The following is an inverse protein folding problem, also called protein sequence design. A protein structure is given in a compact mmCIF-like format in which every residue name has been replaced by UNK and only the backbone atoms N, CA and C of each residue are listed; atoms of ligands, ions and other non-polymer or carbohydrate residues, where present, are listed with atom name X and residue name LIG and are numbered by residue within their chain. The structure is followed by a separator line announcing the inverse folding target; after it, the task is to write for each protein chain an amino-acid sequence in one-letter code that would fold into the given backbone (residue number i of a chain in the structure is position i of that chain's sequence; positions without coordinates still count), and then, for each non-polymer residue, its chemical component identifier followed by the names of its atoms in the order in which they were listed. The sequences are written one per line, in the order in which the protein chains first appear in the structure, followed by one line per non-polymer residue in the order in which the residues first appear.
data_IF_470525639117
#
_entry.id   IF_470525639117
#
_cell.length_a   1.000
_cell.length_b   1.000
_cell.length_c   1.000
_cell.angle_alpha   90.00
_cell.angle_beta   90.00
_cell.angle_gamma   90.00
#
_symmetry.space_group_name_H-M   'P 1'
#
loop_
_entity.id
_entity.type
_entity.pdbx_description
1 polymer ?
#
# COMPACT_ATOMS: atom_id res chain seq x y z
N UNK A 1 -10.39 3.87 13.32
CA UNK A 1 -9.38 2.99 12.15
C UNK A 1 -10.25 3.60 10.90
N UNK A 2 -9.27 4.27 10.27
CA UNK A 2 -9.89 4.77 8.68
C UNK A 2 -8.67 4.51 7.75
N UNK A 3 -9.25 4.21 6.51
CA UNK A 3 -8.38 3.91 5.52
C UNK A 3 -9.24 4.84 4.47
N UNK A 4 -8.14 5.80 3.93
CA UNK A 4 -8.50 7.19 3.50
C UNK A 4 -8.01 6.49 1.97
N UNK A 5 -9.24 6.23 1.20
CA UNK A 5 -8.31 5.99 -0.16
C UNK A 5 -8.85 7.03 -1.25
N UNK A 6 -8.43 7.54 -1.88
CA UNK A 6 -8.01 8.60 -3.29
C UNK A 6 -7.78 7.98 -4.45
N UNK A 7 -8.93 8.35 -5.51
CA UNK A 7 -8.45 7.69 -6.97
C UNK A 7 -8.08 8.66 -7.99
N UNK A 8 -6.71 9.28 -8.14
CA UNK A 8 -5.93 10.05 -8.99
C UNK A 8 -6.19 9.97 -10.58
N UNK A 9 -6.90 8.90 -11.10
CA UNK A 9 -6.22 8.44 -12.02
C UNK A 9 -8.32 8.00 -12.68
N UNK A 10 -8.30 7.87 -14.28
CA UNK A 10 -9.43 7.81 -14.73
C UNK A 10 -9.44 6.41 -15.62
N UNK A 11 -8.33 5.82 -15.98
CA UNK A 11 -7.77 4.84 -16.80
C UNK A 11 -8.16 3.05 -16.95
N UNK A 12 -8.14 3.17 -15.20
CA UNK A 12 -8.19 1.76 -14.71
C UNK A 12 -9.52 2.21 -13.71
N UNK A 13 -10.78 1.24 -13.72
CA UNK A 13 -12.13 0.89 -12.59
C UNK A 13 -11.05 0.82 -11.27
N UNK A 14 -11.38 1.22 -10.38
CA UNK A 14 -11.34 1.24 -8.91
C UNK A 14 -12.37 0.87 -7.95
N UNK A 15 -12.66 0.00 -7.33
CA UNK A 15 -13.53 0.22 -6.38
C UNK A 15 -13.01 0.71 -5.03
N UNK A 16 -12.94 1.67 -4.61
CA UNK A 16 -12.75 2.35 -3.09
C UNK A 16 -12.90 1.46 -1.84
N UNK A 17 -13.93 1.21 -1.68
CA UNK A 17 -15.03 -0.02 -1.06
C UNK A 17 -13.90 -1.42 -0.77
N UNK A 18 -13.51 -1.70 -2.01
CA UNK A 18 -12.47 -3.02 -1.60
C UNK A 18 -11.14 -2.24 -1.49
N UNK A 19 -10.95 -1.76 -1.60
CA UNK A 19 -8.85 -1.47 -1.81
C UNK A 19 -9.43 -1.33 -0.37
N UNK A 20 -10.30 -0.49 0.45
CA UNK A 20 -10.77 -0.03 2.06
C UNK A 20 -10.67 -1.15 2.39
N UNK A 21 -11.30 -2.14 2.54
CA UNK A 21 -11.40 -3.88 2.97
C UNK A 21 -9.92 -4.30 3.03
N UNK A 22 -9.22 -4.33 1.88
CA UNK A 22 -7.70 -4.91 2.02
C UNK A 22 -7.04 -4.14 2.79
N UNK A 23 -7.04 -2.98 2.70
CA UNK A 23 -6.19 -2.07 3.81
C UNK A 23 -6.34 -2.09 5.20
N UNK A 24 -7.55 -2.92 5.42
CA UNK A 24 -8.26 -2.86 6.93
C UNK A 24 -8.02 -4.23 7.37
N UNK A 25 -8.03 -5.39 6.29
CA UNK A 25 -7.58 -6.14 6.27
C UNK A 25 -6.04 -6.55 7.05
N UNK A 26 -5.39 -6.16 6.25
CA UNK A 26 -3.37 -6.08 6.13
C UNK A 26 -3.60 -5.17 7.58
N UNK A 27 -4.14 -4.16 7.55
CA UNK A 27 -3.69 -3.76 9.36
C UNK A 27 -4.52 -4.44 10.63
N UNK A 28 -5.47 -5.50 10.58
CA UNK A 28 -5.61 -6.04 11.33
C UNK A 28 -4.72 -7.43 11.55
N UNK A 29 -4.15 -7.97 10.46
CA UNK A 29 -3.19 -9.18 9.99
C UNK A 29 -1.81 -8.88 11.18
N UNK A 30 -1.49 -7.44 10.62
CA UNK A 30 0.11 -7.11 11.43
C UNK A 30 -0.29 -6.87 12.76
N UNK A 31 -1.59 -6.61 13.45
CA UNK A 31 -1.65 -6.46 15.18
C UNK A 31 -2.15 -4.75 15.21
N UNK A 32 -2.33 -4.10 13.99
CA UNK A 32 -2.53 -2.50 13.94
C UNK A 32 -4.08 -2.04 13.46
N UNK A 33 -5.55 -3.08 14.45
CA UNK A 33 -6.23 -2.95 13.82
C UNK A 33 -7.44 -1.08 13.86
N UNK A 34 -6.60 -0.37 14.91
CA UNK A 34 -6.56 0.88 15.01
C UNK A 34 -5.56 1.52 14.13
N UNK A 35 -4.63 1.12 13.45
CA UNK A 35 -4.36 2.17 12.66
C UNK A 35 -5.26 2.74 11.22
N UNK A 36 -4.42 4.04 10.75
CA UNK A 36 -4.94 4.81 9.57
C UNK A 36 -3.76 4.34 8.77
N UNK A 37 -4.31 4.59 7.53
CA UNK A 37 -3.26 4.47 6.43
C UNK A 37 -4.35 5.14 5.32
N UNK A 38 -3.04 5.87 4.83
CA UNK A 38 -3.60 6.35 3.28
C UNK A 38 -3.15 6.14 1.64
N UNK A 39 -4.06 5.69 1.12
CA UNK A 39 -3.69 5.05 -0.39
C UNK A 39 -4.06 6.30 -1.18
N UNK A 40 -3.00 6.41 -2.31
CA UNK A 40 -3.30 6.95 -3.50
C UNK A 40 -3.15 6.06 -4.42
N UNK A 41 -4.51 6.24 -5.63
CA UNK A 41 -4.32 5.46 -6.70
C UNK A 41 -4.04 6.64 -8.10
N UNK A 42 -2.93 6.03 -8.12
CA UNK A 42 -2.46 7.30 -9.76
C UNK A 42 -1.80 6.33 -10.48
N UNK A 43 -1.54 7.13 -12.24
CA UNK A 43 -1.01 6.63 -13.17
C UNK A 43 0.35 6.91 -13.36
N UNK A 44 1.09 5.72 -14.36
CA UNK A 44 2.33 5.99 -14.41
C UNK A 44 3.12 7.24 -14.22
N UNK A 45 2.62 8.31 -14.75
CA UNK A 45 3.53 9.35 -15.16
C UNK A 45 3.67 10.08 -13.25
N UNK A 46 2.39 10.22 -12.84
CA UNK A 46 2.36 10.76 -11.42
C UNK A 46 3.48 9.66 -10.52
N UNK A 47 3.34 8.62 -10.47
CA UNK A 47 4.56 7.10 -9.33
C UNK A 47 5.75 7.77 -9.99
N UNK A 48 5.84 7.63 -11.14
CA UNK A 48 7.24 8.14 -11.85
C UNK A 48 8.20 9.53 -11.11
N UNK A 49 7.41 10.33 -11.12
CA UNK A 49 7.37 12.09 -10.46
C UNK A 49 7.81 11.80 -8.90
N UNK A 50 6.97 10.88 -8.65
CA UNK A 50 7.14 10.40 -6.90
C UNK A 50 8.69 9.33 -6.44
N UNK A 51 8.72 9.34 -7.52
CA UNK A 51 9.84 8.04 -7.40
C UNK A 51 11.43 8.52 -7.42
N UNK A 52 11.05 9.79 -8.60
CA UNK A 52 12.19 10.53 -8.66
C UNK A 52 12.65 11.32 -7.88
N UNK A 53 11.25 12.28 -7.14
CA UNK A 53 11.12 12.99 -5.80
C UNK A 53 11.74 12.29 -4.93
N UNK A 54 11.29 11.23 -4.53
CA UNK A 54 11.55 10.95 -3.28
C UNK A 54 12.75 9.86 -3.27
N UNK A 55 12.97 8.80 -4.19
CA UNK A 55 14.02 7.74 -3.87
C UNK A 55 14.94 8.64 -5.14
N UNK A 56 15.04 9.19 -5.76
CA UNK A 56 15.94 9.27 -7.08
C UNK A 56 16.14 8.89 -8.27
N UNK A 57 15.46 7.51 -8.31
CA UNK A 57 15.01 7.24 -9.21
C UNK A 57 13.76 7.47 -10.37
N UNK A 58 13.63 7.60 -11.91
CA UNK A 58 13.57 8.09 -12.87
C UNK A 58 12.47 7.17 -13.44
N UNK A 59 12.10 6.38 -12.41
CA UNK A 59 11.55 5.10 -13.25
C UNK A 59 10.14 5.02 -12.57
N UNK A 60 9.13 4.18 -13.55
CA UNK A 60 7.66 3.87 -13.06
C UNK A 60 7.97 2.41 -12.12
N UNK A 61 6.88 2.53 -11.23
CA UNK A 61 7.33 1.47 -10.30
C UNK A 61 5.62 1.16 -9.77
N UNK A 62 5.19 -0.07 -9.06
CA UNK A 62 3.94 -0.11 -8.90
C UNK A 62 3.46 0.09 -7.88
N UNK A 63 4.47 0.21 -6.89
CA UNK A 63 4.04 0.87 -5.52
C UNK A 63 5.14 1.49 -4.75
N UNK A 64 4.80 2.59 -4.02
CA UNK A 64 5.79 3.25 -3.15
C UNK A 64 4.74 3.52 -1.61
N UNK A 65 5.72 3.11 -0.72
CA UNK A 65 5.43 3.02 0.43
C UNK A 65 5.98 4.24 1.04
N UNK A 66 5.25 5.09 2.15
CA UNK A 66 5.92 6.17 3.17
C UNK A 66 5.74 5.81 4.64
N UNK A 67 6.44 5.41 5.12
CA UNK A 67 5.98 5.11 6.93
C UNK A 67 6.14 6.53 7.28
N UNK A 68 5.28 6.52 8.03
CA UNK A 68 5.50 7.63 9.11
C UNK A 68 5.99 7.40 10.18
N UNK A 69 7.03 8.21 10.55
CA UNK A 69 7.70 7.72 12.19
C UNK A 69 6.87 7.52 12.93
N UNK A 70 6.39 6.94 13.80
CA UNK A 70 6.20 6.85 15.03
C UNK A 70 7.21 6.62 15.58
N UNK A 71 7.70 8.07 16.54
CA UNK A 71 8.90 8.02 17.08
C UNK A 71 9.34 6.61 18.50
N UNK A 72 9.14 5.84 18.00
CA UNK A 72 9.75 4.43 19.46
C UNK A 72 10.58 4.15 18.82
N UNK A 73 11.82 4.41 18.83
CA UNK A 73 13.58 4.62 18.79
C UNK A 73 14.01 3.04 17.59
N UNK A 74 14.36 3.85 16.21
CA UNK A 74 15.24 3.20 15.52
C UNK A 74 15.54 4.47 14.66
N UNK A 75 16.61 4.93 14.77
CA UNK A 75 17.28 5.79 13.91
C UNK A 75 17.47 5.62 12.30
N UNK A 76 17.10 6.41 11.30
CA UNK A 76 17.08 6.70 10.37
C UNK A 76 16.19 6.13 8.75
N UNK A 77 15.45 7.59 8.78
CA UNK A 77 15.08 8.08 7.53
C UNK A 77 14.28 9.20 7.66
N UNK A 78 14.97 10.34 6.99
CA UNK A 78 14.60 11.94 7.88
C UNK A 78 13.87 12.17 6.03
N UNK A 79 13.25 11.65 5.93
CA UNK A 79 12.13 12.23 4.34
C UNK A 79 10.96 13.28 4.35
N UNK A 80 11.15 14.58 4.37
CA UNK A 80 10.23 15.58 4.16
C UNK A 80 8.86 15.27 3.86
N UNK A 81 7.99 15.76 5.75
CA UNK A 81 6.70 15.73 5.09
C UNK A 81 6.39 16.69 4.45
N UNK A 82 5.33 16.81 3.54
CA UNK A 82 4.47 17.97 3.03
C UNK A 82 3.43 18.45 4.42
N UNK A 83 3.80 19.91 4.63
CA UNK A 83 3.15 20.72 5.39
C UNK A 83 1.36 20.68 5.71
N UNK A 84 0.85 20.36 6.30
CA UNK A 84 -0.87 20.17 6.45
C UNK A 84 -0.85 21.52 7.09
N UNK A 85 -1.73 22.45 6.84
CA UNK A 85 -2.24 23.67 7.60
C UNK A 85 -3.23 22.63 8.41
N UNK A 86 -2.55 23.68 9.82
CA UNK A 86 -4.20 22.98 10.47
C UNK A 86 -5.17 23.82 10.96
N UNK A 87 -6.18 23.36 11.00
CA UNK A 87 -7.14 24.10 10.63
C UNK A 87 -8.95 23.19 10.96
N UNK A 88 -9.60 22.94 12.37
CA UNK A 88 -11.04 22.58 11.94
C UNK A 88 -10.76 22.05 13.76
N UNK A 89 -11.73 22.91 14.71
CA UNK A 89 -12.10 23.05 15.44
C UNK A 89 -13.09 21.34 16.63
N UNK A 90 -12.92 21.00 17.35
CA UNK A 90 -13.30 19.68 18.67
C UNK A 90 -14.31 19.68 18.03
N UNK A 91 -14.74 17.80 18.21
CA UNK A 91 -15.80 17.44 18.76
C UNK A 91 -15.27 16.25 19.11
N UNK A 92 -16.27 15.41 20.20
CA UNK A 92 -15.68 14.28 21.41
C UNK A 92 -15.25 13.22 20.68
N UNK A 93 -13.66 13.08 21.27
CA UNK A 93 -12.65 12.48 21.34
C UNK A 93 -12.99 11.24 21.17
N UNK A 94 -12.99 10.70 19.61
CA UNK A 94 -12.08 9.06 19.73
C UNK A 94 -10.41 9.21 19.68
N UNK A 95 -9.62 7.90 20.13
CA UNK A 95 -8.50 7.77 20.47
C UNK A 95 -7.61 8.38 19.10
N UNK A 96 -6.47 8.70 19.29
CA UNK A 96 -6.25 9.46 18.35
C UNK A 96 -5.54 8.39 17.22
N UNK A 97 -6.40 8.12 16.22
CA UNK A 97 -6.05 7.51 15.23
C UNK A 97 -4.63 7.61 14.88
N UNK A 98 -3.68 6.46 14.93
CA UNK A 98 -2.77 6.69 14.09
C UNK A 98 -1.93 6.19 12.86
N UNK A 99 -2.04 6.96 11.92
CA UNK A 99 -1.73 7.01 10.77
C UNK A 99 -0.17 6.35 10.63
N UNK A 100 -0.09 5.38 10.21
CA UNK A 100 0.76 4.72 10.09
C UNK A 100 1.78 4.95 8.75
N UNK A 101 1.31 5.39 7.96
CA UNK A 101 1.50 6.14 6.86
C UNK A 101 0.99 6.58 5.25
N UNK A 102 1.51 6.26 4.08
CA UNK A 102 0.65 6.52 2.72
C UNK A 102 1.93 5.56 1.92
N UNK A 103 0.37 4.96 1.03
CA UNK A 103 1.08 4.07 0.03
C UNK A 103 0.56 5.02 -1.05
N UNK A 104 1.27 5.24 -2.25
CA UNK A 104 0.85 5.13 -3.58
C UNK A 104 0.77 4.25 -5.14
N UNK A 105 -0.07 3.70 -5.60
CA UNK A 105 0.03 2.87 -6.24
C UNK A 105 -0.59 2.99 -7.72
N UNK A 106 0.10 2.76 -8.79
CA UNK A 106 0.45 2.94 -10.10
C UNK A 106 -0.92 1.69 -10.83
N UNK A 107 -1.70 2.73 -11.16
CA UNK A 107 -3.03 1.90 -11.95
C UNK A 107 -2.81 1.35 -12.86
N UNK A 108 -1.80 2.13 -13.76
CA UNK A 108 -1.55 1.12 -14.96
C UNK A 108 -0.71 0.06 -15.21
N UNK A 109 0.09 -0.09 -14.10
CA UNK A 109 1.28 -0.91 -14.25
C UNK A 109 0.52 -1.85 -13.42
N UNK A 110 -0.33 -2.01 -12.15
CA UNK A 110 -1.29 -3.20 -12.01
C UNK A 110 -1.92 -3.90 -12.95
N UNK A 111 -2.78 -3.02 -13.38
CA UNK A 111 -3.19 -3.23 -14.58
C UNK A 111 -2.25 -4.36 -15.69
N UNK A 112 -1.12 -3.92 -16.30
CA UNK A 112 0.14 -4.69 -17.43
C UNK A 112 0.47 -5.74 -16.36
N UNK A 113 0.66 -5.88 -14.89
CA UNK A 113 0.94 -6.97 -14.19
C UNK A 113 -0.17 -7.83 -14.38
N UNK A 114 -1.33 -7.50 -13.40
CA UNK A 114 -2.58 -8.22 -13.87
C UNK A 114 -3.04 -9.19 -15.11
N UNK A 115 -2.79 -8.10 -16.21
CA UNK A 115 -2.86 -8.79 -17.73
C UNK A 115 -1.78 -9.96 -18.13
N UNK A 116 -0.71 -9.92 -17.10
CA UNK A 116 0.93 -10.72 -17.91
C UNK A 116 0.16 -12.20 -17.03
N UNK A 117 -0.19 -11.68 -16.12
CA UNK A 117 -0.65 -13.44 -14.61
C UNK A 117 -1.64 -13.62 -15.23
N UNK A 118 -2.78 -12.87 -15.89
CA UNK A 118 -4.31 -13.01 -16.10
C UNK A 118 -4.99 -13.62 -15.12
N UNK A 119 -4.92 -12.22 -14.08
CA UNK A 119 -5.31 -12.14 -13.23
C UNK A 119 -6.89 -10.85 -13.47
N UNK A 120 -7.53 -10.71 -12.22
CA UNK A 120 -8.27 -9.49 -12.90
C UNK A 120 -7.29 -8.39 -11.77
N UNK A 121 -7.41 -7.14 -12.45
CA UNK A 121 -6.71 -6.29 -11.77
C UNK A 121 -6.87 -5.94 -10.25
N UNK A 122 -8.41 -5.91 -10.00
CA UNK A 122 -8.75 -6.00 -8.88
C UNK A 122 -7.80 -6.79 -7.61
N UNK A 123 -7.72 -7.86 -7.78
CA UNK A 123 -6.88 -8.94 -7.31
C UNK A 123 -5.44 -8.25 -6.96
N UNK A 124 -5.05 -7.79 -8.55
CA UNK A 124 -3.54 -7.25 -8.24
C UNK A 124 -3.85 -5.92 -7.22
N UNK A 125 -4.66 -5.25 -7.47
CA UNK A 125 -4.80 -3.92 -6.21
C UNK A 125 -4.90 -4.22 -5.00
N UNK A 126 -5.36 -5.25 -4.57
CA UNK A 126 -5.80 -6.04 -3.24
C UNK A 126 -4.25 -6.33 -2.64
N UNK A 127 -3.17 -6.96 -3.65
CA UNK A 127 -2.22 -7.08 -3.45
C UNK A 127 -0.95 -6.05 -2.95
N UNK A 128 -0.93 -5.27 -4.12
CA UNK A 128 -0.18 -4.05 -4.14
C UNK A 128 -0.98 -3.09 -2.71
N UNK A 129 -1.87 -3.03 -2.54
CA UNK A 129 -2.33 -2.45 -0.97
C UNK A 129 -1.84 -3.28 -0.33
N UNK A 130 -1.72 -4.98 -0.10
CA UNK A 130 -1.37 -5.79 1.10
C UNK A 130 0.18 -5.32 1.17
N UNK A 131 0.43 -5.31 0.27
CA UNK A 131 2.35 -5.07 -0.27
C UNK A 131 2.61 -3.90 0.58
N UNK A 132 2.16 -2.49 0.21
CA UNK A 132 2.04 -1.68 0.64
C UNK A 132 2.62 -1.27 2.09
N UNK A 133 1.51 -1.94 3.21
CA UNK A 133 0.87 -1.96 4.13
C UNK A 133 1.76 -3.10 5.12
N UNK A 134 2.59 -4.20 4.66
CA UNK A 134 3.43 -4.53 4.78
C UNK A 134 4.83 -4.03 5.22
N UNK A 135 4.98 -3.02 4.27
CA UNK A 135 6.34 -2.17 4.05
C UNK A 135 6.34 -0.88 5.33
N UNK A 136 4.82 -0.74 5.38
CA UNK A 136 4.21 0.37 5.98
C UNK A 136 5.31 0.09 7.96
N UNK A 137 4.66 -1.57 8.01
CA UNK A 137 5.03 -1.97 9.31
C UNK A 137 6.38 -2.39 9.62
N UNK A 138 7.62 -2.55 8.31
CA UNK A 138 8.94 -2.82 8.37
C UNK A 138 9.68 -4.13 7.86
N UNK A 139 8.25 -4.84 6.78
CA UNK A 139 8.94 -5.98 5.96
C UNK A 139 9.90 -4.96 4.83
N UNK A 140 10.50 -6.26 4.04
CA UNK A 140 11.77 -5.39 3.40
C UNK A 140 11.44 -6.57 2.23
N UNK A 141 11.91 -6.40 0.86
CA UNK A 141 11.74 -7.39 -0.31
C UNK A 141 13.20 -7.13 -0.97
N UNK A 142 14.12 -6.57 -0.52
CA UNK A 142 15.11 -6.62 -1.11
C UNK A 142 16.23 -7.39 -0.81
N UNK A 143 16.29 -8.00 0.43
CA UNK A 143 17.00 -9.20 0.69
C UNK A 143 15.81 -10.40 0.15
N UNK A 144 16.38 -11.69 -0.44
CA UNK A 144 15.49 -13.26 -0.71
C UNK A 144 14.95 -13.39 0.29
N UNK A 145 15.35 -13.39 1.48
CA UNK A 145 14.72 -14.09 3.23
C UNK A 145 13.69 -13.48 3.25
N UNK A 146 14.25 -11.82 3.46
CA UNK A 146 12.94 -10.84 3.79
C UNK A 146 11.41 -10.87 3.08
N UNK A 147 11.89 -11.37 1.59
CA UNK A 147 11.35 -11.22 0.71
C UNK A 147 9.98 -12.62 0.84
N UNK A 148 10.86 -13.44 0.71
CA UNK A 148 10.04 -14.66 1.07
C UNK A 148 8.93 -14.72 2.25
N UNK A 149 9.65 -14.31 3.33
CA UNK A 149 8.63 -13.91 4.39
C UNK A 149 7.44 -13.21 3.97
N UNK A 150 8.02 -12.01 3.37
CA UNK A 150 7.04 -10.90 3.23
C UNK A 150 5.72 -11.62 1.94
N UNK A 151 5.98 -12.31 0.82
CA UNK A 151 5.30 -12.99 0.42
C UNK A 151 4.42 -14.14 1.06
N UNK A 152 5.18 -14.63 1.88
CA UNK A 152 4.10 -16.00 2.87
C UNK A 152 2.91 -14.79 3.47
N UNK A 153 3.44 -13.93 4.13
CA UNK A 153 2.48 -13.23 5.00
C UNK A 153 1.07 -12.13 3.87
N UNK A 154 1.94 -11.82 2.56
CA UNK A 154 0.72 -11.74 1.52
C UNK A 154 -0.33 -12.78 1.21
N UNK A 155 0.72 -13.97 1.14
CA UNK A 155 -0.54 -15.37 0.41
C UNK A 155 -1.49 -15.09 1.86
N UNK A 156 -0.77 -15.05 3.56
CA UNK A 156 -1.83 -15.09 4.27
C UNK A 156 -3.01 -14.25 4.50
N UNK A 157 -2.48 -13.16 4.56
CA UNK A 157 -3.78 -11.81 4.62
C UNK A 157 -4.49 -11.89 3.07
N UNK A 158 -4.13 -11.78 2.30
CA UNK A 158 -5.30 -11.99 1.13
C UNK A 158 -6.02 -13.63 0.92
N UNK A 159 -5.38 -14.94 1.66
CA UNK A 159 -6.31 -15.77 1.48
C UNK A 159 -7.11 -15.87 2.89
N UNK A 160 -7.24 -14.90 3.74
CA UNK A 160 -7.99 -14.67 4.78
C UNK A 160 -9.58 -14.11 3.80
N UNK A 161 -9.42 -13.11 2.76
CA UNK A 161 -10.36 -12.48 1.73
C UNK A 161 -11.89 -13.70 1.74
N UNK A 162 -12.98 -13.14 2.01
CA UNK A 162 -14.23 -13.64 1.58
C UNK A 162 -14.67 -14.17 0.62
N UNK A 163 -13.63 -13.40 -0.83
CA UNK A 163 -13.52 -14.04 -2.05
C UNK A 163 -12.02 -14.78 -2.08
N UNK A 164 -11.49 -15.72 -2.65
CA UNK A 164 -10.50 -16.62 -2.58
C UNK A 164 -9.56 -16.02 -3.89
N UNK A 165 -8.63 -15.66 -3.81
CA UNK A 165 -7.52 -15.08 -4.58
C UNK A 165 -7.40 -15.81 -5.84
N UNK A 166 -7.14 -15.52 -7.27
CA UNK A 166 -6.71 -16.56 -7.98
C UNK A 166 -5.20 -16.93 -7.97
N UNK A 167 -5.00 -18.08 -8.05
CA UNK A 167 -3.56 -18.78 -7.84
C UNK A 167 -2.59 -18.03 -8.80
N UNK A 168 -3.02 -18.08 -9.61
CA UNK A 168 -2.14 -16.99 -10.75
C UNK A 168 -1.11 -15.57 -9.98
N UNK A 169 -2.27 -15.05 -9.07
CA UNK A 169 -1.58 -14.15 -8.71
C UNK A 169 -0.31 -14.41 -7.83
N UNK A 170 0.14 -15.23 -7.58
CA UNK A 170 0.79 -15.70 -7.07
C UNK A 170 2.58 -15.73 -7.36
N UNK A 171 2.45 -16.11 -8.68
CA UNK A 171 3.15 -16.81 -9.89
C UNK A 171 4.04 -15.09 -9.95
N UNK A 172 3.16 -14.01 -10.34
CA UNK A 172 3.87 -12.43 -10.34
C UNK A 172 5.02 -11.82 -9.47
N UNK A 173 4.46 -12.49 -8.20
CA UNK A 173 5.51 -12.03 -6.84
C UNK A 173 6.91 -13.26 -6.94
N UNK A 174 6.61 -13.75 -7.93
CA UNK A 174 8.34 -14.44 -7.91
C UNK A 174 9.51 -14.54 -8.74
N UNK A 175 8.89 -13.66 -10.31
CA UNK A 175 9.92 -12.85 -11.06
C UNK A 175 10.47 -11.85 -10.30
N UNK A 176 11.78 -11.53 -10.38
CA UNK A 176 12.48 -10.43 -10.72
C UNK A 176 12.82 -9.48 -11.42
#
# INVERSE_FOLDING_TARGET
MAAAIANRQRAVHVSISRLRRAAQRALRAVGRPQADVEVDVVDDRQIRALNERFRGVRRRTDVLAFPLAVSEGRPGFAGASPSRKRGAKGGPSSPPSMLVGQIVISADTARRQARRVGVPVAAELDLLVTHGVLHLVGYDDRDPVEADLMHRREREILSSARRPQPDKLWTGLLQP
#
